data_IF_890242507150
#
_entry.id   IF_890242507150
#
_cell.length_a   1.000
_cell.length_b   1.000
_cell.length_c   1.000
_cell.angle_alpha   90.00
_cell.angle_beta   90.00
_cell.angle_gamma   90.00
#
_symmetry.space_group_name_H-M   'P 1'
#
loop_
_entity.id
_entity.type
_entity.pdbx_description
1 polymer ?
#
# COMPACT_ATOMS: atom_id res chain seq x y z
N UNK A 1 4.47 14.25 -47.00
CA UNK A 1 3.62 13.73 -45.69
C UNK A 1 3.78 12.10 -45.92
N UNK A 2 3.92 11.32 -45.00
CA UNK A 2 4.83 9.95 -44.69
C UNK A 2 3.65 9.28 -43.86
N UNK A 3 2.86 8.42 -44.39
CA UNK A 3 2.01 7.18 -43.72
C UNK A 3 2.49 6.38 -43.28
N UNK A 4 2.23 6.62 -41.74
CA UNK A 4 2.76 5.25 -40.47
C UNK A 4 2.00 4.08 -40.42
N UNK A 5 2.25 3.24 -39.60
CA UNK A 5 1.63 2.29 -39.45
C UNK A 5 2.52 1.09 -38.53
N UNK A 6 2.31 0.53 -37.68
CA UNK A 6 2.86 -0.09 -36.23
C UNK A 6 2.23 -1.24 -36.22
N UNK A 7 3.07 -2.31 -36.31
CA UNK A 7 2.35 -3.76 -35.65
C UNK A 7 3.48 -3.94 -34.66
N UNK A 8 2.66 -3.92 -33.27
CA UNK A 8 3.00 -4.38 -31.83
C UNK A 8 3.26 -6.19 -31.98
N UNK A 9 4.54 -6.56 -32.25
CA UNK A 9 4.47 -8.06 -32.40
C UNK A 9 4.42 -8.69 -30.62
N UNK A 10 5.28 -7.67 -29.51
CA UNK A 10 5.24 -8.18 -28.26
C UNK A 10 5.37 -7.14 -27.10
N UNK A 11 5.11 -7.40 -25.99
CA UNK A 11 5.63 -6.40 -25.05
C UNK A 11 6.35 -7.28 -23.88
N UNK A 12 7.18 -6.86 -23.03
CA UNK A 12 7.89 -8.14 -22.40
C UNK A 12 7.93 -7.52 -21.27
N UNK A 13 9.14 -7.00 -21.08
CA UNK A 13 10.08 -6.40 -19.52
C UNK A 13 9.24 -4.88 -19.38
N UNK A 14 8.07 -4.94 -18.48
CA UNK A 14 7.20 -3.28 -17.57
C UNK A 14 8.38 -3.40 -16.49
N UNK A 15 9.42 -2.87 -16.70
CA UNK A 15 10.29 -2.64 -15.04
C UNK A 15 9.17 -1.43 -14.56
N UNK A 16 8.85 -1.46 -13.12
CA UNK A 16 8.38 -0.55 -12.57
C UNK A 16 9.34 0.16 -12.15
N UNK A 17 10.93 -0.77 -11.33
CA UNK A 17 12.18 0.35 -10.92
C UNK A 17 12.14 1.03 -11.84
N UNK A 18 13.02 0.84 -13.02
CA UNK A 18 13.10 1.94 -14.47
C UNK A 18 12.23 2.44 -14.92
N UNK A 19 11.47 2.47 -14.76
CA UNK A 19 10.42 3.20 -15.19
C UNK A 19 10.18 3.03 -16.92
N UNK A 20 10.21 1.76 -17.33
CA UNK A 20 10.60 1.79 -18.92
C UNK A 20 9.71 0.53 -18.97
N UNK A 21 9.83 0.15 -20.62
CA UNK A 21 9.04 -0.85 -21.03
C UNK A 21 10.14 -1.30 -22.52
N UNK A 22 10.10 -2.11 -22.42
CA UNK A 22 10.26 -3.63 -23.94
C UNK A 22 9.14 -3.53 -24.86
N UNK A 23 9.10 -3.30 -25.86
CA UNK A 23 8.65 -3.49 -27.18
C UNK A 23 9.06 -4.02 -28.52
N UNK A 24 8.87 -4.75 -29.03
CA UNK A 24 8.97 -5.11 -30.55
C UNK A 24 7.73 -4.84 -31.58
N UNK A 25 8.23 -4.11 -32.41
CA UNK A 25 7.48 -3.36 -33.45
C UNK A 25 8.31 -3.82 -34.58
N UNK A 26 7.07 -4.13 -35.45
CA UNK A 26 7.59 -4.21 -37.17
C UNK A 26 6.88 -2.66 -37.13
N UNK A 27 7.38 -1.76 -37.78
CA UNK A 27 7.80 0.05 -38.28
C UNK A 27 7.31 -0.19 -39.67
N UNK A 28 6.34 0.34 -40.23
CA UNK A 28 6.20 0.81 -41.61
C UNK A 28 6.34 2.11 -42.10
N UNK A 29 6.64 2.66 -43.14
CA UNK A 29 6.32 4.07 -43.38
C UNK A 29 6.25 3.94 -44.94
N UNK A 30 5.25 4.84 -45.62
CA UNK A 30 5.12 4.59 -46.59
C UNK A 30 4.76 6.00 -47.60
N UNK A 31 5.36 6.44 -48.39
CA UNK A 31 5.55 7.71 -49.16
C UNK A 31 5.73 7.62 -50.55
N UNK A 32 5.52 8.83 -51.35
CA UNK A 32 6.07 8.81 -52.72
C UNK A 32 6.99 9.28 -53.12
N UNK A 33 7.46 9.24 -54.01
CA UNK A 33 8.93 9.60 -54.62
C UNK A 33 8.67 9.60 -56.01
N UNK A 34 8.76 10.76 -56.38
CA UNK A 34 8.66 10.77 -58.19
C UNK A 34 9.82 10.51 -58.91
N UNK A 35 11.01 10.01 -58.14
CA UNK A 35 12.10 10.33 -59.14
C UNK A 35 12.48 8.59 -59.33
N UNK A 36 11.19 7.73 -58.40
CA UNK A 36 11.28 6.19 -58.25
C UNK A 36 10.39 5.61 -59.26
N UNK A 37 9.59 6.68 -60.26
CA UNK A 37 8.91 5.79 -60.98
C UNK A 37 9.22 5.01 -62.07
N UNK A 38 8.62 4.02 -62.35
CA UNK A 38 9.48 3.38 -63.18
C UNK A 38 7.69 2.78 -64.11
N UNK A 39 8.06 1.96 -65.68
CA UNK A 39 6.94 1.59 -66.14
C UNK A 39 6.45 -0.22 -65.74
N UNK A 40 5.75 -0.38 -65.73
CA UNK A 40 4.67 -1.75 -64.84
C UNK A 40 4.90 -3.07 -66.09
N UNK A 41 5.22 -2.23 -67.10
CA UNK A 41 5.21 -3.60 -68.85
C UNK A 41 3.46 -3.81 -68.54
N UNK A 42 2.49 -2.59 -68.98
CA UNK A 42 1.37 -3.51 -68.91
C UNK A 42 0.87 -4.19 -67.63
N UNK A 43 1.29 -3.87 -66.49
CA UNK A 43 0.66 -4.49 -65.29
C UNK A 43 1.44 -5.80 -65.01
N UNK A 44 2.47 -6.62 -65.43
CA UNK A 44 3.52 -7.21 -65.33
C UNK A 44 4.04 -7.39 -63.85
N UNK A 45 4.72 -6.17 -63.49
CA UNK A 45 5.36 -5.86 -62.25
C UNK A 45 4.36 -4.99 -61.23
N UNK A 46 4.12 -5.46 -60.35
CA UNK A 46 3.62 -5.35 -59.07
C UNK A 46 4.31 -3.98 -58.27
N UNK A 47 5.54 -4.67 -57.75
CA UNK A 47 6.47 -3.60 -57.53
C UNK A 47 7.94 -4.44 -57.42
N UNK A 48 8.78 -3.58 -57.19
CA UNK A 48 10.34 -4.39 -57.08
C UNK A 48 10.68 -4.10 -55.76
N UNK A 49 11.74 -5.10 -55.25
CA UNK A 49 12.41 -5.15 -53.80
C UNK A 49 13.66 -4.65 -53.92
N UNK A 50 13.81 -4.04 -53.38
CA UNK A 50 15.05 -2.94 -53.25
C UNK A 50 16.43 -4.41 -52.38
N UNK A 51 17.37 -4.60 -52.47
CA UNK A 51 18.57 -5.12 -51.94
C UNK A 51 18.91 -4.22 -50.94
N UNK A 52 19.39 -3.05 -51.39
CA UNK A 52 20.05 -1.82 -50.94
C UNK A 52 19.12 -0.90 -50.17
N UNK A 53 18.48 -0.78 -48.68
CA UNK A 53 17.91 0.42 -48.60
C UNK A 53 18.63 1.55 -48.58
N UNK A 54 20.04 1.16 -48.45
CA UNK A 54 20.63 3.07 -48.28
C UNK A 54 20.54 4.15 -49.59
N UNK A 55 20.26 3.09 -50.55
CA UNK A 55 20.63 4.02 -51.95
C UNK A 55 19.34 4.91 -52.14
N UNK A 56 18.23 4.38 -51.38
CA UNK A 56 17.09 5.33 -51.54
C UNK A 56 17.09 6.37 -50.42
N UNK A 57 16.44 7.92 -50.48
CA UNK A 57 15.91 8.30 -49.56
C UNK A 57 15.50 8.08 -48.55
N UNK A 58 15.40 8.27 -47.08
CA UNK A 58 14.16 7.83 -46.43
C UNK A 58 14.13 8.60 -44.88
N UNK A 59 12.77 8.82 -45.01
CA UNK A 59 12.56 9.48 -43.56
C UNK A 59 13.71 10.00 -42.29
N UNK A 60 13.92 10.38 -41.86
CA UNK A 60 14.73 11.00 -40.28
C UNK A 60 14.21 10.44 -39.04
N UNK A 61 12.73 9.79 -39.01
CA UNK A 61 12.13 9.08 -38.09
C UNK A 61 12.96 8.34 -36.92
N UNK A 62 12.84 9.36 -35.74
CA UNK A 62 13.47 8.40 -34.31
C UNK A 62 12.13 8.46 -33.20
N UNK A 63 12.55 7.57 -32.60
CA UNK A 63 11.86 7.48 -30.92
C UNK A 63 12.37 8.38 -29.78
N UNK A 64 11.30 9.31 -30.17
CA UNK A 64 11.54 10.31 -28.78
C UNK A 64 11.59 9.97 -27.41
N UNK A 65 10.94 9.07 -27.06
CA UNK A 65 11.34 8.34 -25.32
C UNK A 65 12.11 6.94 -25.88
N UNK A 66 12.51 6.97 -26.91
CA UNK A 66 13.61 5.60 -26.82
C UNK A 66 14.89 5.87 -25.46
N UNK A 67 15.11 4.67 -24.71
CA UNK A 67 16.44 4.49 -24.33
C UNK A 67 16.99 3.65 -24.61
N UNK A 68 17.00 2.44 -25.36
CA UNK A 68 17.73 1.52 -26.29
C UNK A 68 16.73 1.12 -27.14
N UNK A 69 17.68 0.79 -28.32
CA UNK A 69 16.97 0.70 -29.46
C UNK A 69 18.07 -0.49 -30.31
N UNK A 70 17.35 -1.92 -30.70
CA UNK A 70 18.22 -2.97 -31.51
C UNK A 70 17.38 -3.31 -32.93
N UNK A 71 18.20 -3.24 -33.87
CA UNK A 71 17.64 -3.51 -35.12
C UNK A 71 17.86 -5.23 -35.08
N UNK A 72 17.01 -6.02 -35.80
CA UNK A 72 17.03 -7.31 -35.89
C UNK A 72 17.73 -7.48 -37.13
N UNK A 73 18.79 -8.62 -37.31
CA UNK A 73 20.02 -8.78 -37.88
C UNK A 73 20.26 -10.09 -38.36
N UNK A 74 19.89 -11.05 -37.61
CA UNK A 74 20.22 -12.30 -37.73
C UNK A 74 19.60 -13.20 -39.28
N UNK A 75 21.10 -13.76 -39.36
CA UNK A 75 21.18 -13.66 -40.92
C UNK A 75 21.31 -13.19 -41.74
N UNK A 76 19.83 -12.41 -41.68
CA UNK A 76 19.79 -11.30 -42.58
C UNK A 76 19.11 -10.07 -41.95
N UNK A 77 18.76 -8.58 -42.47
CA UNK A 77 18.54 -7.54 -42.38
C UNK A 77 17.34 -7.53 -42.45
N UNK A 78 16.10 -7.72 -41.17
CA UNK A 78 14.60 -7.80 -41.10
C UNK A 78 14.26 -6.41 -41.63
N UNK A 79 14.52 -5.80 -43.17
CA UNK A 79 14.21 -4.75 -43.77
C UNK A 79 13.36 -5.07 -45.13
N UNK A 80 12.25 -4.40 -45.61
CA UNK A 80 11.78 -4.46 -46.68
C UNK A 80 11.43 -3.10 -47.40
N UNK A 81 12.19 -2.74 -48.85
CA UNK A 81 11.70 -1.85 -49.53
C UNK A 81 11.16 -2.44 -50.59
N UNK A 82 9.59 -2.07 -50.81
CA UNK A 82 9.19 -2.15 -52.08
C UNK A 82 8.69 -0.81 -52.84
N UNK A 83 9.49 -0.86 -53.90
CA UNK A 83 8.92 0.44 -54.84
C UNK A 83 7.75 0.08 -55.85
N UNK A 84 6.54 1.05 -55.68
CA UNK A 84 5.57 0.64 -56.99
C UNK A 84 6.15 1.44 -57.87
N UNK A 85 5.15 1.20 -59.03
CA UNK A 85 5.44 1.85 -60.32
C UNK A 85 4.95 3.50 -59.94
N UNK A 86 3.94 3.41 -59.59
CA UNK A 86 3.81 4.98 -59.61
C UNK A 86 4.36 6.08 -58.15
N UNK A 87 5.65 5.39 -58.04
CA UNK A 87 7.13 6.02 -57.39
C UNK A 87 6.44 6.08 -55.88
N UNK A 88 5.33 4.95 -55.17
CA UNK A 88 5.27 4.54 -53.78
C UNK A 88 6.16 3.51 -53.39
N UNK A 89 6.56 4.06 -52.38
CA UNK A 89 7.51 3.26 -51.17
C UNK A 89 7.05 2.70 -50.42
N UNK A 90 7.09 1.60 -50.06
CA UNK A 90 6.84 0.97 -48.26
C UNK A 90 8.24 0.70 -47.96
N UNK A 91 8.57 1.17 -46.84
CA UNK A 91 9.54 0.43 -45.92
C UNK A 91 8.89 0.00 -44.69
N UNK A 92 9.68 -1.65 -44.45
CA UNK A 92 9.37 -1.81 -43.15
C UNK A 92 10.43 -2.58 -42.25
N UNK A 93 9.94 -2.31 -41.38
CA UNK A 93 11.60 -2.92 -40.31
C UNK A 93 10.95 -3.33 -39.37
N UNK A 94 11.54 -4.63 -38.60
CA UNK A 94 11.86 -5.18 -37.58
C UNK A 94 12.48 -4.32 -36.25
N UNK A 95 11.99 -3.87 -34.97
CA UNK A 95 13.25 -3.13 -34.00
C UNK A 95 12.61 -3.81 -32.97
N UNK A 96 13.26 -3.72 -31.55
CA UNK A 96 13.25 -3.72 -30.59
C UNK A 96 13.28 -2.74 -29.89
N UNK A 97 12.82 -2.10 -28.76
CA UNK A 97 12.85 -0.74 -28.32
C UNK A 97 12.78 -0.78 -26.67
N UNK A 98 13.37 -0.14 -26.18
CA UNK A 98 13.27 0.49 -24.56
C UNK A 98 12.79 1.56 -24.41
N UNK A 99 11.98 1.64 -24.36
CA UNK A 99 10.87 3.25 -24.26
C UNK A 99 10.72 3.71 -22.55
N UNK A 100 11.00 4.89 -22.53
CA UNK A 100 10.65 5.38 -20.61
C UNK A 100 9.72 5.38 -21.09
N UNK A 101 8.79 5.32 -19.90
CA UNK A 101 7.24 5.33 -19.65
C UNK A 101 7.00 5.34 -17.70
N UNK A 102 6.92 6.95 -17.47
CA UNK A 102 6.92 7.22 -16.12
C UNK A 102 5.80 7.20 -15.34
N UNK A 103 5.94 5.82 -14.65
CA UNK A 103 4.56 5.73 -14.53
C UNK A 103 3.67 6.07 -12.48
N UNK A 104 2.51 6.26 -12.67
CA UNK A 104 2.11 7.04 -11.16
C UNK A 104 1.43 5.79 -10.47
N UNK A 105 2.43 5.61 -9.41
CA UNK A 105 2.32 4.18 -8.49
C UNK A 105 1.15 4.43 -7.12
N UNK A 106 0.45 5.85 -7.26
CA UNK A 106 -0.42 5.93 -5.63
C UNK A 106 -1.22 5.06 -5.75
N UNK A 107 -1.90 4.38 -6.70
CA UNK A 107 -2.99 3.53 -6.30
C UNK A 107 -2.21 1.97 -6.64
N UNK A 108 -0.92 1.90 -6.29
CA UNK A 108 -0.43 0.23 -6.88
C UNK A 108 -1.02 -0.39 -5.35
N UNK A 109 -1.83 -1.54 -5.74
CA UNK A 109 -0.95 -2.54 -7.26
C UNK A 109 -2.23 -2.52 -7.70
N UNK A 110 -3.46 -1.37 -7.70
CA UNK A 110 -4.75 -1.36 -8.05
C UNK A 110 -4.20 -0.19 -9.48
N UNK A 111 -3.61 -0.09 -9.92
CA UNK A 111 -3.08 1.18 -10.56
C UNK A 111 -3.10 0.51 -11.89
N UNK A 112 -3.53 1.59 -13.16
CA UNK A 112 -3.44 1.38 -14.68
C UNK A 112 -2.10 2.45 -14.54
N UNK A 113 -1.41 2.57 -16.32
CA UNK A 113 0.06 2.36 -16.39
C UNK A 113 -0.51 3.08 -18.31
N UNK A 114 0.07 4.33 -18.15
CA UNK A 114 -0.38 4.66 -19.41
C UNK A 114 1.15 4.67 -19.90
N UNK A 115 1.73 4.11 -21.12
CA UNK A 115 2.97 4.08 -21.57
C UNK A 115 2.77 4.23 -23.14
N UNK A 116 3.70 5.56 -23.57
CA UNK A 116 3.49 6.10 -24.80
C UNK A 116 4.47 5.50 -25.62
N UNK A 117 4.38 5.58 -27.07
CA UNK A 117 5.49 5.48 -28.02
C UNK A 117 5.18 6.80 -29.00
N UNK A 118 6.38 7.60 -28.89
CA UNK A 118 6.61 8.54 -29.59
C UNK A 118 7.84 8.55 -30.56
N UNK A 119 7.08 9.01 -31.85
CA UNK A 119 7.94 8.79 -33.34
C UNK A 119 7.85 10.43 -33.42
N UNK A 120 9.32 10.81 -34.02
CA UNK A 120 9.43 12.33 -34.91
C UNK A 120 10.70 12.13 -35.65
N UNK A 121 10.00 13.56 -36.73
CA UNK A 121 11.51 13.57 -36.90
C UNK A 121 12.51 14.32 -36.26
N UNK A 122 13.69 14.29 -37.13
CA UNK A 122 14.89 14.62 -36.20
C UNK A 122 15.58 16.17 -36.69
N UNK A 123 15.64 16.40 -38.14
CA UNK A 123 16.40 17.02 -38.55
C UNK A 123 15.09 18.22 -40.02
N UNK A 124 13.86 17.22 -40.18
CA UNK A 124 13.10 17.66 -40.89
C UNK A 124 11.91 18.61 -40.14
N UNK A 125 11.62 19.51 -40.58
CA UNK A 125 10.40 20.45 -39.73
C UNK A 125 9.33 20.46 -40.82
N UNK A 126 7.94 20.58 -40.40
CA UNK A 126 6.83 20.61 -40.23
C UNK A 126 6.46 21.14 -42.09
N UNK A 127 7.48 21.88 -42.67
CA UNK A 127 7.43 22.49 -43.87
C UNK A 127 7.55 21.49 -45.06
N UNK A 128 8.81 20.63 -44.32
CA UNK A 128 9.47 19.51 -45.84
C UNK A 128 8.48 18.20 -45.55
N UNK A 129 8.40 17.77 -44.12
CA UNK A 129 7.85 16.49 -43.80
C UNK A 129 6.60 16.32 -42.31
N UNK A 130 5.63 15.66 -42.94
CA UNK A 130 4.72 15.60 -41.87
C UNK A 130 4.48 13.96 -41.85
N UNK A 131 4.40 13.49 -40.95
CA UNK A 131 4.11 12.55 -40.35
C UNK A 131 1.93 12.42 -40.26
N UNK A 132 1.71 11.25 -40.77
CA UNK A 132 -0.07 10.94 -40.71
C UNK A 132 0.16 9.38 -40.72
N UNK A 133 -1.16 9.25 -39.09
CA UNK A 133 -1.04 7.89 -39.17
C UNK A 133 -2.31 7.65 -40.45
N UNK A 134 -1.63 5.86 -40.93
CA UNK A 134 -2.42 5.39 -42.00
C UNK A 134 -4.03 5.05 -41.51
N UNK A 135 -4.91 5.77 -42.43
CA UNK A 135 -6.47 5.86 -42.34
C UNK A 135 -7.28 4.34 -41.84
N UNK A 136 -6.35 3.49 -42.52
CA UNK A 136 -7.13 1.87 -41.86
C UNK A 136 -5.89 1.23 -41.12
N UNK A 137 -6.30 1.13 -40.25
CA UNK A 137 -5.79 0.08 -39.03
C UNK A 137 -4.12 0.91 -38.69
N UNK A 138 -3.72 1.65 -37.58
CA UNK A 138 -2.95 2.80 -37.77
C UNK A 138 -1.76 2.08 -36.67
N UNK A 139 -2.96 1.01 -36.10
CA UNK A 139 -1.66 0.00 -34.57
C UNK A 139 -2.35 -1.48 -35.13
N UNK A 140 -1.74 -2.07 -35.42
CA UNK A 140 -2.09 -3.79 -35.34
C UNK A 140 -1.51 -3.89 -34.06
N UNK A 141 -2.37 -5.04 -33.45
CA UNK A 141 -1.54 -6.06 -32.14
C UNK A 141 -1.76 -7.48 -32.28
N UNK A 142 -0.51 -8.66 -32.20
CA UNK A 142 -0.59 -9.81 -32.31
C UNK A 142 -1.53 -10.15 -31.41
N UNK A 143 -2.56 -11.09 -31.84
CA UNK A 143 -3.98 -11.46 -31.11
C UNK A 143 -3.59 -11.96 -29.86
N UNK A 144 -2.27 -12.66 -29.69
CA UNK A 144 -1.87 -13.67 -28.48
C UNK A 144 -0.99 -12.30 -27.32
N UNK A 145 -1.20 -12.07 -27.27
CA UNK A 145 -0.09 -10.70 -26.15
C UNK A 145 -0.78 -11.08 -24.91
N UNK A 146 0.31 -12.43 -24.64
CA UNK A 146 -0.05 -12.83 -22.99
C UNK A 146 1.16 -11.91 -21.89
N UNK A 147 0.49 -10.93 -21.25
CA UNK A 147 1.44 -9.93 -19.86
C UNK A 147 1.41 -10.42 -18.75
N UNK A 148 2.15 -11.15 -18.34
CA UNK A 148 2.50 -11.77 -16.87
C UNK A 148 1.70 -11.55 -15.70
N UNK A 149 1.93 -9.75 -15.57
CA UNK A 149 1.85 -8.77 -14.41
C UNK A 149 0.81 -7.92 -14.72
N UNK A 150 0.36 -7.47 -16.27
CA UNK A 150 -0.40 -6.84 -16.75
C UNK A 150 -1.57 -6.96 -17.41
N UNK A 151 -2.05 -6.74 -17.78
CA UNK A 151 -3.05 -6.92 -19.25
C UNK A 151 -3.05 -5.53 -20.05
N UNK A 152 -3.37 -5.83 -21.58
CA UNK A 152 -3.32 -4.18 -22.03
C UNK A 152 -5.08 -4.02 -22.39
N UNK A 153 -5.73 -2.61 -21.50
CA UNK A 153 -7.03 -3.01 -21.71
C UNK A 153 -6.88 -2.25 -23.07
N UNK A 154 -6.50 -0.71 -23.76
CA UNK A 154 -7.01 -0.49 -24.61
C UNK A 154 -5.21 0.12 -25.28
N UNK A 155 -5.88 0.82 -26.30
CA UNK A 155 -4.72 1.70 -27.44
C UNK A 155 -5.33 2.90 -27.53
N UNK A 156 -4.59 4.02 -27.80
CA UNK A 156 -4.81 5.26 -28.62
C UNK A 156 -3.72 6.20 -29.33
N UNK A 157 -4.12 6.21 -30.58
CA UNK A 157 -3.40 6.86 -31.58
C UNK A 157 -3.70 8.39 -31.44
N UNK A 158 -2.65 8.95 -31.48
CA UNK A 158 -2.96 10.67 -31.12
C UNK A 158 -1.54 11.49 -32.09
N UNK A 159 -1.54 12.78 -31.82
CA UNK A 159 -0.36 13.58 -32.60
C UNK A 159 0.20 14.06 -31.51
N UNK A 160 1.74 14.57 -31.51
CA UNK A 160 2.35 14.98 -30.20
C UNK A 160 3.51 15.81 -31.12
N UNK A 161 3.05 17.04 -32.36
CA UNK A 161 3.50 17.74 -32.83
C UNK A 161 3.96 18.67 -32.14
N UNK A 162 5.39 19.04 -31.84
CA UNK A 162 5.50 20.01 -30.94
C UNK A 162 6.57 21.37 -31.53
N UNK A 163 6.64 22.58 -31.04
CA UNK A 163 7.46 23.76 -31.50
C UNK A 163 8.76 24.00 -30.61
N UNK A 164 9.69 23.57 -30.85
CA UNK A 164 11.41 24.05 -30.68
C UNK A 164 11.65 25.12 -30.52
N UNK A 165 12.87 25.26 -30.29
CA UNK A 165 13.79 26.90 -30.55
C UNK A 165 14.61 26.70 -32.21
N UNK A 166 14.39 25.37 -33.12
CA UNK A 166 15.05 25.45 -34.10
C UNK A 166 13.79 24.92 -35.07
N UNK A 167 12.31 24.90 -34.77
CA UNK A 167 11.35 24.85 -35.82
C UNK A 167 10.09 24.37 -35.04
N UNK A 168 9.19 23.77 -36.30
CA UNK A 168 8.53 22.78 -35.41
C UNK A 168 8.29 21.58 -36.09
N UNK A 169 8.12 20.62 -35.43
CA UNK A 169 8.52 18.68 -36.09
C UNK A 169 7.39 18.14 -35.47
N UNK A 170 6.77 17.35 -36.87
CA UNK A 170 5.68 16.73 -36.73
C UNK A 170 5.99 15.18 -35.94
N UNK A 171 4.91 14.67 -35.03
CA UNK A 171 5.22 13.88 -33.99
C UNK A 171 4.13 12.75 -34.29
N UNK A 172 4.30 11.87 -33.99
CA UNK A 172 2.77 10.81 -33.95
C UNK A 172 3.11 9.81 -32.36
N UNK A 173 2.12 9.85 -31.28
CA UNK A 173 2.04 8.56 -30.71
C UNK A 173 0.94 7.90 -30.44
N UNK A 174 1.33 6.96 -29.83
CA UNK A 174 0.71 5.93 -29.68
C UNK A 174 0.55 5.82 -27.99
N UNK A 175 -1.04 5.31 -27.40
CA UNK A 175 -0.73 5.25 -26.15
C UNK A 175 -1.58 3.99 -25.92
N UNK A 176 -0.75 3.20 -24.75
CA UNK A 176 -0.93 1.90 -24.42
C UNK A 176 -1.22 1.78 -23.05
N UNK A 177 -2.47 1.43 -22.62
CA UNK A 177 -3.15 1.31 -21.00
C UNK A 177 -2.59 0.34 -20.64
N UNK A 178 -2.25 -0.11 -19.64
CA UNK A 178 -1.71 -1.09 -19.02
C UNK A 178 -2.84 -1.09 -17.77
N UNK A 179 -3.40 -2.37 -17.69
CA UNK A 179 -4.04 -2.55 -15.82
C UNK A 179 -3.03 -3.36 -15.52
N UNK A 180 -2.83 -3.49 -14.23
CA UNK A 180 -2.11 -4.44 -13.88
C UNK A 180 -3.10 -5.34 -12.92
N UNK A 181 -2.34 -6.55 -13.11
CA UNK A 181 -3.25 -8.11 -12.61
C UNK A 181 -2.95 -8.04 -10.58
N UNK A 182 -3.80 -7.80 -10.20
CA UNK A 182 -3.93 -8.06 -9.00
C UNK A 182 -4.19 -9.09 -8.29
N UNK A 183 -4.35 -10.28 -8.92
CA UNK A 183 -4.33 -11.56 -8.70
C UNK A 183 -3.08 -11.78 -6.99
N UNK A 184 -2.28 -11.58 -8.07
CA UNK A 184 -0.78 -11.74 -7.11
C UNK A 184 -0.72 -11.35 -5.87
N UNK A 185 -1.05 -9.95 -5.85
CA UNK A 185 -0.53 -8.92 -4.94
C UNK A 185 -1.33 -9.31 -3.13
N UNK A 186 -2.71 -9.95 -3.79
CA UNK A 186 -4.16 -10.71 -2.92
C UNK A 186 -3.13 -11.61 -2.19
N UNK A 187 -2.54 -12.59 -2.98
CA UNK A 187 -2.17 -14.16 -2.39
C UNK A 187 -0.61 -14.27 -1.54
N UNK A 188 0.27 -12.89 -2.00
CA UNK A 188 1.72 -12.80 -1.83
C UNK A 188 1.83 -11.59 -0.67
N UNK A 189 0.05 -10.83 -0.75
CA UNK A 189 0.94 -9.62 0.14
C UNK A 189 -0.32 -9.25 1.18
N UNK A 190 -1.74 -9.04 0.63
CA UNK A 190 -2.73 -8.93 1.03
C UNK A 190 -3.27 -10.27 2.27
N UNK A 191 -3.06 -11.18 2.14
CA UNK A 191 -3.64 -12.37 2.70
C UNK A 191 -2.55 -12.96 3.68
N UNK A 192 -0.90 -12.37 3.49
CA UNK A 192 -0.37 -13.08 4.56
C UNK A 192 -0.14 -11.84 5.60
N UNK A 193 -0.22 -10.77 4.89
CA UNK A 193 -0.19 -9.73 6.20
C UNK A 193 -1.77 -9.47 7.19
N UNK A 194 -2.43 -9.55 6.22
CA UNK A 194 -4.48 -9.77 7.44
C UNK A 194 -3.83 -11.18 8.06
N UNK A 195 -2.64 -12.45 7.62
CA UNK A 195 -3.07 -13.33 8.76
C UNK A 195 -2.17 -13.47 10.12
N UNK A 196 -0.84 -12.41 9.45
CA UNK A 196 0.11 -12.06 10.59
C UNK A 196 -0.53 -10.79 11.71
N UNK A 197 -1.61 -9.98 11.20
CA UNK A 197 -2.15 -9.25 11.68
C UNK A 197 -3.16 -9.99 12.83
N UNK A 198 -4.27 -10.98 12.66
CA UNK A 198 -5.10 -12.24 13.20
C UNK A 198 -4.05 -13.12 14.44
N UNK A 199 -2.66 -13.97 13.84
CA UNK A 199 -1.70 -13.77 15.18
C UNK A 199 -1.53 -13.13 16.39
N UNK A 200 -1.32 -11.83 15.53
CA UNK A 200 -1.12 -11.11 17.06
C UNK A 200 -2.24 -10.72 17.78
N UNK A 201 -3.33 -11.00 17.81
CA UNK A 201 -4.28 -11.10 18.64
C UNK A 201 -4.15 -12.30 19.09
N UNK A 202 -4.04 -13.35 18.98
CA UNK A 202 -3.69 -14.40 19.12
C UNK A 202 -3.30 -14.25 20.89
N UNK A 203 -2.22 -13.31 20.70
CA UNK A 203 -1.63 -12.57 22.53
C UNK A 203 -2.22 -12.59 23.33
N UNK A 204 -3.83 -12.07 22.90
CA UNK A 204 -4.98 -11.30 24.13
C UNK A 204 -5.81 -12.77 24.61
N UNK A 205 -5.37 -13.78 23.59
CA UNK A 205 -6.23 -15.45 24.63
C UNK A 205 -5.34 -15.87 25.57
N UNK A 206 -3.81 -15.60 25.33
CA UNK A 206 -2.99 -16.30 26.11
C UNK A 206 -2.81 -15.77 27.98
N UNK A 207 -2.44 -16.44 28.40
CA UNK A 207 -2.61 -16.10 29.78
C UNK A 207 -1.81 -14.98 30.08
N UNK A 208 -1.74 -14.16 30.70
CA UNK A 208 -1.24 -12.60 31.17
C UNK A 208 0.49 -13.33 32.06
N UNK A 209 -0.07 -14.52 32.98
CA UNK A 209 1.55 -15.11 33.27
C UNK A 209 2.38 -16.01 32.29
N UNK A 210 1.98 -15.75 30.80
CA UNK A 210 2.76 -16.38 29.73
C UNK A 210 3.34 -15.59 29.29
N UNK A 211 3.96 -14.71 29.84
CA UNK A 211 5.22 -13.87 29.43
C UNK A 211 5.91 -13.76 28.14
N UNK A 212 7.17 -15.35 27.76
CA UNK A 212 7.97 -15.93 26.81
C UNK A 212 7.16 -15.93 25.73
N UNK A 213 5.91 -16.40 25.87
CA UNK A 213 4.87 -16.78 24.49
C UNK A 213 4.12 -15.20 24.53
N UNK A 214 3.89 -14.65 24.58
CA UNK A 214 3.47 -13.33 24.40
C UNK A 214 4.34 -12.24 23.33
N UNK A 215 5.07 -12.39 24.23
CA UNK A 215 6.84 -11.28 23.72
C UNK A 215 7.45 -11.90 22.47
N UNK A 216 7.45 -13.49 22.54
CA UNK A 216 7.92 -13.84 21.31
C UNK A 216 6.52 -14.04 20.05
N UNK A 217 5.59 -13.96 20.22
CA UNK A 217 4.51 -14.22 19.55
C UNK A 217 4.68 -13.04 19.13
N UNK A 218 4.20 -11.64 19.75
CA UNK A 218 4.44 -9.98 19.14
C UNK A 218 5.95 -9.54 18.75
N UNK A 219 7.18 -9.81 18.98
CA UNK A 219 8.17 -9.61 18.63
C UNK A 219 8.43 -10.32 16.89
N UNK A 220 7.91 -11.57 17.20
CA UNK A 220 7.90 -12.47 15.85
C UNK A 220 6.95 -12.01 14.71
N UNK A 221 6.01 -11.49 14.81
CA UNK A 221 4.79 -11.24 14.23
C UNK A 221 5.34 -9.40 13.27
N UNK A 222 5.99 -8.54 14.42
CA UNK A 222 6.60 -7.01 13.87
C UNK A 222 7.66 -7.66 13.35
N UNK A 223 8.65 -8.19 13.42
CA UNK A 223 9.77 -9.07 12.83
C UNK A 223 9.43 -9.36 11.19
N UNK A 224 8.66 -10.36 10.89
CA UNK A 224 7.99 -10.93 9.68
C UNK A 224 6.89 -9.86 8.81
N UNK A 225 6.64 -9.05 9.72
CA UNK A 225 5.89 -7.74 8.99
C UNK A 225 7.03 -6.99 8.37
N UNK A 226 7.52 -6.40 8.99
CA UNK A 226 8.74 -5.53 8.64
C UNK A 226 9.65 -5.77 7.84
N UNK A 227 9.98 -7.29 7.54
CA UNK A 227 10.16 -7.81 6.66
C UNK A 227 9.81 -8.01 5.35
N UNK A 228 8.55 -8.42 5.82
CA UNK A 228 7.51 -8.45 4.18
C UNK A 228 7.48 -6.90 3.67
N UNK A 229 7.58 -5.73 4.10
CA UNK A 229 7.24 -4.45 3.56
C UNK A 229 8.67 -3.87 2.95
N UNK A 230 9.90 -4.30 3.50
CA UNK A 230 11.46 -4.41 3.31
C UNK A 230 11.06 -4.85 1.63
N UNK A 231 10.60 -5.95 1.38
CA UNK A 231 10.76 -7.31 -0.05
C UNK A 231 9.86 -6.71 -0.72
N UNK A 232 8.59 -5.66 -0.32
CA UNK A 232 7.85 -4.99 -1.23
C UNK A 232 8.40 -3.55 -2.14
N UNK A 233 8.77 -2.97 -1.35
CA UNK A 233 9.99 -1.80 -1.35
C UNK A 233 10.79 -2.05 -2.04
N UNK A 234 11.73 -3.29 -2.18
CA UNK A 234 12.80 -3.65 -2.65
C UNK A 234 12.68 -3.90 -4.28
N UNK A 235 11.32 -4.50 -4.28
CA UNK A 235 10.30 -4.38 -5.78
C UNK A 235 10.06 -2.87 -6.65
N UNK A 236 10.20 -1.94 -5.83
CA UNK A 236 9.42 -0.79 -5.79
C UNK A 236 10.33 0.62 -6.38
N UNK A 237 10.39 1.34 -7.33
CA UNK A 237 11.01 2.40 -7.06
C UNK A 237 10.61 3.44 -5.61
N UNK A 238 11.77 4.20 -5.08
CA UNK A 238 11.71 5.21 -4.29
C UNK A 238 10.90 6.34 -4.88
N UNK A 239 9.65 6.13 -4.15
CA UNK A 239 9.18 7.41 -5.19
C UNK A 239 8.62 8.37 -3.32
N UNK A 240 8.46 9.76 -3.57
CA UNK A 240 7.90 10.80 -2.71
C UNK A 240 6.70 10.94 -2.07
N UNK A 241 5.77 10.23 -2.82
CA UNK A 241 4.40 9.83 -2.71
C UNK A 241 3.90 8.88 -1.96
N UNK A 242 3.07 8.85 -1.14
CA UNK A 242 2.27 7.74 -0.75
C UNK A 242 1.51 6.68 -1.59
N UNK A 243 1.83 5.80 -1.33
CA UNK A 243 1.34 4.57 -2.46
C UNK A 243 0.24 3.79 -1.63
N UNK A 244 -0.78 3.22 -2.10
CA UNK A 244 -1.88 2.74 -1.73
C UNK A 244 -1.14 1.12 -0.92
N UNK A 245 -0.03 0.53 -0.91
CA UNK A 245 0.56 -0.41 -0.19
C UNK A 245 0.91 -0.13 0.73
N UNK A 246 1.51 1.06 1.16
CA UNK A 246 2.11 1.88 2.39
C UNK A 246 1.08 2.03 3.30
N UNK A 247 -0.08 2.58 2.92
CA UNK A 247 -1.09 2.76 3.51
C UNK A 247 -1.72 1.11 4.43
N UNK A 248 -1.90 0.31 3.53
CA UNK A 248 -2.35 -1.32 3.50
C UNK A 248 -1.12 -1.67 4.84
N UNK A 249 0.13 -1.48 4.66
CA UNK A 249 1.00 -2.07 4.96
C UNK A 249 1.83 -1.67 6.88
N UNK A 250 1.41 -0.33 6.49
CA UNK A 250 1.67 0.67 7.37
C UNK A 250 0.53 0.67 8.45
N UNK A 251 -0.78 0.64 8.22
CA UNK A 251 -1.76 0.00 9.41
C UNK A 251 -1.66 -1.05 9.43
N UNK A 252 -1.73 -1.92 8.70
CA UNK A 252 -1.06 -3.41 9.40
C UNK A 252 -0.05 -3.67 10.38
N UNK A 253 1.07 -2.69 10.35
CA UNK A 253 1.74 -3.13 11.39
C UNK A 253 1.82 -1.93 12.16
N UNK A 254 1.06 -1.00 12.27
CA UNK A 254 0.90 -0.32 13.51
C UNK A 254 -0.25 -1.23 14.66
N UNK A 255 -1.57 -2.12 13.73
CA UNK A 255 -2.02 -3.08 14.92
C UNK A 255 -1.14 -3.97 15.23
N UNK A 256 0.01 -4.55 14.80
CA UNK A 256 1.02 -5.51 15.62
C UNK A 256 1.66 -5.58 15.71
N UNK A 257 2.16 -3.61 15.95
CA UNK A 257 2.86 -3.19 17.40
C UNK A 257 1.94 -2.79 18.66
N UNK A 258 0.95 -2.36 18.16
CA UNK A 258 -0.55 -2.12 18.75
C UNK A 258 -0.69 -3.31 19.46
N UNK A 259 -0.42 -4.34 19.57
CA UNK A 259 -0.82 -5.31 20.19
C UNK A 259 0.45 -5.63 20.92
N UNK A 260 1.83 -5.52 20.70
CA UNK A 260 2.48 -5.84 21.93
C UNK A 260 2.81 -4.73 22.94
N UNK A 261 2.43 -3.45 22.65
CA UNK A 261 2.00 -2.23 23.38
C UNK A 261 0.67 -2.81 24.21
N UNK A 262 0.04 -3.43 24.00
CA UNK A 262 -1.11 -4.07 24.86
C UNK A 262 -0.69 -5.03 25.93
N UNK A 263 0.31 -5.48 25.28
CA UNK A 263 0.96 -6.93 26.02
C UNK A 263 1.96 -6.06 27.40
N UNK A 264 2.13 -4.68 26.76
CA UNK A 264 3.13 -4.03 27.90
C UNK A 264 2.45 -3.49 28.47
N UNK A 265 1.28 -3.08 28.62
CA UNK A 265 0.48 -2.35 28.91
C UNK A 265 -0.21 -3.73 30.44
N UNK A 266 -0.77 -4.59 29.55
CA UNK A 266 -1.39 -5.63 30.38
C UNK A 266 -0.13 -6.33 31.48
N UNK A 267 1.47 -6.24 31.37
CA UNK A 267 2.38 -6.89 32.08
C UNK A 267 2.61 -5.99 33.57
N UNK A 268 2.40 -4.40 33.10
CA UNK A 268 2.72 -3.57 33.48
C UNK A 268 1.29 -3.66 34.70
N UNK A 269 -0.06 -3.40 34.29
CA UNK A 269 -1.36 -3.72 35.19
C UNK A 269 -1.18 -5.10 35.95
N UNK A 270 -0.53 -6.30 35.29
CA UNK A 270 -0.57 -7.48 36.21
C UNK A 270 0.36 -7.21 37.22
N UNK A 271 1.59 -6.26 37.14
CA UNK A 271 2.58 -6.22 38.43
C UNK A 271 2.09 -5.23 39.16
N UNK A 272 1.31 -4.05 39.07
CA UNK A 272 0.50 -3.46 39.69
C UNK A 272 0.03 -3.82 40.24
N UNK A 273 -1.07 -4.58 40.37
CA UNK A 273 -2.00 -5.20 40.97
C UNK A 273 -2.07 -5.96 41.81
N UNK A 274 -0.65 -7.13 41.36
CA UNK A 274 -0.42 -7.95 42.17
C UNK A 274 0.86 -6.93 43.68
N UNK A 275 1.52 -6.14 43.20
CA UNK A 275 2.35 -5.56 44.37
C UNK A 275 1.17 -4.65 45.42
N UNK A 276 0.09 -4.10 44.67
CA UNK A 276 -0.93 -3.73 45.54
C UNK A 276 -1.74 -4.53 47.04
N UNK A 277 -1.95 -6.34 45.77
CA UNK A 277 -2.30 -7.27 46.67
C UNK A 277 -1.42 -7.26 47.91
N UNK A 278 -0.25 -7.78 47.26
CA UNK A 278 0.64 -8.34 48.53
C UNK A 278 0.95 -6.62 49.57
N UNK A 279 0.60 -5.82 49.44
CA UNK A 279 0.52 -4.02 50.27
C UNK A 279 -0.62 -5.15 50.97
N UNK A 280 -1.59 -4.96 50.60
CA UNK A 280 -3.12 -5.39 51.52
C UNK A 280 -2.83 -6.34 52.20
N UNK A 281 -2.32 -7.50 51.58
CA UNK A 281 -2.12 -8.43 52.58
C UNK A 281 -1.16 -8.52 53.81
N UNK A 282 -0.05 -7.16 53.46
CA UNK A 282 0.96 -7.35 54.78
C UNK A 282 0.12 -6.41 55.95
N UNK A 283 -1.04 -5.24 55.16
CA UNK A 283 -1.30 -4.12 56.21
C UNK A 283 -2.68 -5.06 57.23
N UNK A 284 -3.16 -6.47 56.42
CA UNK A 284 -4.17 -7.34 56.82
C UNK A 284 -3.64 -8.00 57.72
N UNK A 285 -2.24 -8.35 57.36
CA UNK A 285 -1.61 -9.20 58.47
C UNK A 285 -1.08 -8.77 59.67
N UNK A 286 -0.59 -7.65 59.69
CA UNK A 286 -0.02 -6.18 60.55
C UNK A 286 -1.40 -6.22 61.40
N UNK A 287 -2.61 -5.79 60.83
CA UNK A 287 -4.15 -5.55 61.82
C UNK A 287 -4.05 -6.60 62.37
N UNK A 288 -4.32 -7.78 62.00
CA UNK A 288 -4.73 -8.97 62.81
C UNK A 288 -3.72 -9.14 63.83
N UNK A 289 -2.30 -9.11 63.93
CA UNK A 289 -1.45 -9.12 64.53
C UNK A 289 -1.68 -8.49 65.80
N UNK A 290 -2.11 -6.69 65.48
CA UNK A 290 -2.53 -6.07 66.49
C UNK A 290 -3.66 -6.14 67.38
N UNK A 291 -4.33 -7.06 66.51
CA UNK A 291 -5.69 -7.28 67.21
C UNK A 291 -5.38 -8.98 67.90
N UNK A 292 -4.53 -9.37 68.30
CA UNK A 292 -4.30 -10.59 68.58
C UNK A 292 -3.87 -9.83 69.98
N UNK A 293 -2.57 -9.31 69.58
CA UNK A 293 -1.66 -8.61 70.79
C UNK A 293 -2.88 -7.91 71.77
N UNK A 294 -3.79 -7.19 71.12
CA UNK A 294 -4.74 -6.88 72.36
C UNK A 294 -5.76 -7.56 73.07
N UNK A 295 -5.92 -8.66 72.62
CA UNK A 295 -6.64 -9.43 73.20
C UNK A 295 -6.25 -10.11 73.97
N UNK A 296 -4.86 -10.56 73.83
CA UNK A 296 -3.54 -11.43 74.58
C UNK A 296 -3.49 -10.83 75.76
N UNK A 297 -2.87 -9.16 75.03
CA UNK A 297 -2.08 -8.63 76.45
C UNK A 297 -3.09 -8.00 77.58
N UNK A 298 -4.61 -8.69 77.14
CA UNK A 298 -5.44 -8.17 78.54
C UNK A 298 -5.84 -9.76 79.21
N UNK A 299 -5.27 -10.67 78.96
CA UNK A 299 -5.08 -11.84 79.89
C UNK A 299 -4.10 -12.26 80.44
N UNK A 300 -3.37 -11.06 80.68
CA UNK A 300 -1.94 -11.16 82.02
C UNK A 300 -2.20 -9.79 82.85
N UNK A 301 -3.12 -9.34 82.84
CA UNK A 301 -3.29 -8.74 84.42
C UNK A 301 -4.64 -8.46 85.32
N UNK A 302 -4.82 -10.26 85.19
CA UNK A 302 -5.40 -10.41 86.48
C UNK A 302 -5.08 -11.72 87.33
N UNK A 303 -4.19 -11.89 88.07
CA UNK A 303 -4.18 -12.35 89.16
C UNK A 303 -3.19 -11.13 90.46
N UNK A 304 -4.48 -10.71 91.35
CA UNK A 304 -4.19 -9.61 92.50
C UNK A 304 -3.38 -10.75 93.92
N UNK A 305 -2.00 -9.82 94.48
CA UNK A 305 -2.24 -9.65 95.23
C UNK A 305 -1.01 -8.12 95.46
N UNK A 306 -2.17 -7.23 96.04
CA UNK A 306 -1.16 -5.88 97.14
C UNK A 306 0.30 -5.62 97.41
N UNK A 307 0.99 -4.38 97.00
CA UNK A 307 0.83 -3.56 97.56
C UNK A 307 1.06 -2.15 96.19
N UNK A 308 1.31 -0.99 97.78
CA UNK A 308 1.09 0.61 97.10
C UNK A 308 2.08 0.77 96.15
N UNK A 309 1.43 2.03 95.70
CA UNK A 309 1.72 3.35 94.95
C UNK A 309 2.16 3.34 93.33
N UNK A 310 1.08 4.14 93.07
CA UNK A 310 1.34 5.26 92.30
C UNK A 310 2.31 5.02 91.01
N UNK A 311 1.76 4.85 90.01
CA UNK A 311 1.61 5.92 88.37
C UNK A 311 0.93 5.39 87.20
N UNK A 312 -0.24 5.98 86.45
CA UNK A 312 0.01 6.33 85.14
C UNK A 312 -1.01 5.97 84.11
N UNK A 313 -1.49 7.38 83.53
CA UNK A 313 -2.36 7.05 82.21
C UNK A 313 -3.72 7.09 82.13
N UNK A 314 -4.20 8.59 82.15
CA UNK A 314 -5.45 9.05 81.85
C UNK A 314 -6.00 8.66 80.84
N UNK A 315 -7.13 7.74 80.39
CA UNK A 315 -7.95 7.75 79.13
C UNK A 315 -8.72 9.00 79.12
N UNK A 316 -8.43 9.80 78.01
CA UNK A 316 -9.71 10.89 77.87
C UNK A 316 -10.84 9.96 77.14
N UNK A 317 -12.12 9.85 78.00
CA UNK A 317 -13.60 9.15 77.52
C UNK A 317 -14.31 10.70 76.92
N UNK A 318 -13.79 11.82 75.63
CA UNK A 318 -14.18 12.82 75.64
C UNK A 318 -15.90 11.87 75.17
N UNK A 319 -16.99 11.93 76.21
CA UNK A 319 -18.38 12.10 75.17
C UNK A 319 -19.12 13.59 75.68
N UNK A 320 -19.29 13.85 74.60
CA UNK A 320 -19.79 15.49 74.89
C UNK A 320 -21.28 15.09 74.46
N UNK A 321 -22.00 15.96 75.36
CA UNK A 321 -23.45 15.54 75.37
C UNK A 321 -23.82 17.52 75.74
N UNK A 322 -24.82 17.55 74.79
CA UNK A 322 -25.57 18.97 75.32
C UNK A 322 -25.11 20.03 74.25
N UNK A 323 -25.82 20.54 73.07
CA UNK A 323 -26.62 21.70 73.27
C UNK A 323 -27.58 21.16 71.59
N UNK A 324 -29.03 21.73 72.44
CA UNK A 324 -30.05 21.83 71.16
C UNK A 324 -30.17 23.29 71.10
N UNK A 325 -30.46 23.80 69.64
CA UNK A 325 -31.25 24.54 69.20
C UNK A 325 -30.90 25.23 67.88
N UNK A 326 -31.88 25.38 66.82
CA UNK A 326 -31.79 25.90 65.67
C UNK A 326 -30.93 25.66 64.77
N UNK A 327 -31.36 25.42 63.45
CA UNK A 327 -31.86 26.42 62.30
C UNK A 327 -32.01 25.88 60.76
N UNK A 328 -33.34 25.82 60.05
CA UNK A 328 -33.82 25.03 59.33
C UNK A 328 -32.23 25.53 57.86
N UNK A 329 -32.24 24.79 57.33
CA UNK A 329 -31.72 25.07 55.54
C UNK A 329 -31.33 23.97 55.14
N UNK A 330 -33.03 23.64 54.38
CA UNK A 330 -33.08 22.60 53.00
C UNK A 330 -32.75 23.57 52.07
N UNK A 331 -31.24 22.82 51.74
CA UNK A 331 -30.39 22.83 50.03
C UNK A 331 -30.66 21.36 49.16
N UNK A 332 -31.58 21.97 48.11
CA UNK A 332 -32.28 20.59 47.53
C UNK A 332 -31.31 19.75 46.96
N UNK A 333 -31.11 18.65 47.13
CA UNK A 333 -30.58 17.20 46.32
C UNK A 333 -31.42 17.35 45.29
N UNK A 334 -30.79 17.75 43.83
CA UNK A 334 -30.80 17.85 42.48
C UNK A 334 -30.56 16.29 42.52
N UNK A 335 -31.98 15.31 42.52
CA UNK A 335 -31.62 14.22 42.16
C UNK A 335 -30.82 13.75 40.36
N UNK A 336 -29.96 13.90 40.04
CA UNK A 336 -28.91 13.52 38.92
C UNK A 336 -29.34 12.10 39.22
N UNK A 337 -29.74 11.67 38.59
CA UNK A 337 -30.43 10.06 37.81
C UNK A 337 -28.73 10.41 37.52
N UNK A 338 -28.37 9.40 37.55
CA UNK A 338 -26.57 8.72 36.68
C UNK A 338 -27.38 7.78 35.61
N UNK A 339 -27.13 8.36 34.37
CA UNK A 339 -27.44 7.31 33.16
C UNK A 339 -26.70 6.27 33.05
N UNK A 340 -27.01 4.96 33.70
CA UNK A 340 -26.57 3.81 33.70
C UNK A 340 -25.85 3.30 32.40
N UNK A 341 -24.58 4.03 32.42
CA UNK A 341 -24.05 3.26 31.25
C UNK A 341 -23.47 1.66 31.28
N UNK A 342 -24.57 0.83 30.72
CA UNK A 342 -24.13 -0.39 30.00
C UNK A 342 -22.91 -0.78 30.19
N UNK A 343 -21.85 -0.27 30.00
CA UNK A 343 -20.75 -0.70 29.63
C UNK A 343 -19.60 -0.51 31.10
N UNK A 344 -20.25 0.52 31.64
CA UNK A 344 -19.63 0.83 33.26
C UNK A 344 -20.01 -0.52 34.20
N UNK A 345 -20.96 -1.18 33.86
CA UNK A 345 -21.49 -2.19 34.79
C UNK A 345 -21.38 -3.90 34.52
N UNK A 346 -21.04 -4.00 32.76
CA UNK A 346 -20.12 -5.20 32.02
C UNK A 346 -18.29 -4.84 32.85
N UNK A 347 -17.92 -3.73 32.43
CA UNK A 347 -16.45 -3.95 32.76
C UNK A 347 -15.64 -3.73 34.45
N UNK A 348 -17.35 -3.45 35.46
CA UNK A 348 -17.10 -3.60 37.00
C UNK A 348 -17.23 -5.26 37.30
N UNK A 349 -17.35 -6.94 36.31
CA UNK A 349 -17.36 -7.90 36.48
C UNK A 349 -16.15 -8.38 35.95
N UNK A 350 -15.02 -7.71 36.30
CA UNK A 350 -13.70 -8.69 35.89
C UNK A 350 -12.79 -7.79 37.09
N UNK A 351 -12.23 -8.53 38.17
CA UNK A 351 -11.69 -7.77 39.65
C UNK A 351 -9.99 -7.53 39.26
N UNK A 352 -9.27 -7.68 38.28
CA UNK A 352 -7.98 -7.32 37.79
C UNK A 352 -8.64 -6.27 36.78
N UNK A 353 -7.60 -5.53 37.17
CA UNK A 353 -7.26 -4.34 35.86
C UNK A 353 -6.72 -5.02 34.49
N UNK A 354 -5.38 -6.15 34.61
CA UNK A 354 -5.42 -6.99 33.69
C UNK A 354 -6.55 -7.74 32.61
N UNK A 355 -7.19 -8.25 33.29
CA UNK A 355 -7.99 -9.08 32.90
C UNK A 355 -9.15 -8.38 31.88
N UNK A 356 -9.07 -6.90 32.23
CA UNK A 356 -10.16 -6.39 31.83
C UNK A 356 -9.83 -5.80 30.40
N UNK A 357 -8.27 -5.05 30.55
CA UNK A 357 -7.44 -4.82 28.88
C UNK A 357 -7.96 -6.04 28.29
N UNK A 358 -7.42 -6.87 28.66
CA UNK A 358 -7.12 -8.42 26.99
C UNK A 358 -8.40 -8.56 26.61
N UNK A 359 -9.70 -8.45 27.38
CA UNK A 359 -11.05 -8.60 27.13
C UNK A 359 -11.25 -7.52 26.09
N UNK A 360 -11.08 -5.88 26.52
CA UNK A 360 -11.49 -5.26 25.57
C UNK A 360 -10.89 -5.13 24.22
N UNK A 361 -9.02 -5.63 24.73
CA UNK A 361 -8.39 -5.52 23.29
C UNK A 361 -8.94 -6.85 21.96
N UNK A 362 -9.94 -8.21 22.53
CA UNK A 362 -10.40 -9.18 21.65
C UNK A 362 -11.46 -8.76 20.82
N UNK A 363 -12.01 -6.91 21.40
CA UNK A 363 -13.53 -6.78 20.80
C UNK A 363 -12.65 -5.43 19.99
N UNK A 364 -12.09 -4.85 20.52
CA UNK A 364 -11.57 -3.22 19.78
C UNK A 364 -10.59 -3.51 18.68
N UNK A 365 -9.51 -4.82 18.33
CA UNK A 365 -8.87 -5.02 17.78
C UNK A 365 -9.45 -5.55 16.21
N UNK A 366 -10.24 -6.16 16.19
CA UNK A 366 -10.73 -7.11 14.80
C UNK A 366 -11.70 -6.11 14.47
N UNK A 367 -12.18 -5.17 15.48
CA UNK A 367 -13.50 -4.28 14.91
C UNK A 367 -12.97 -3.47 14.02
N UNK A 368 -11.87 -2.90 14.65
CA UNK A 368 -11.00 -1.42 13.90
C UNK A 368 -10.57 -2.06 13.09
N UNK A 369 -10.17 -3.03 12.78
CA UNK A 369 -9.62 -3.92 11.22
C UNK A 369 -10.26 -4.25 10.31
N UNK A 370 -11.48 -4.37 10.91
CA UNK A 370 -13.08 -4.97 9.72
C UNK A 370 -13.10 -3.25 9.02
N UNK A 371 -13.49 -2.51 10.45
CA UNK A 371 -13.56 -1.04 9.72
C UNK A 371 -12.47 -0.95 8.98
N UNK A 372 -11.22 -0.67 9.35
CA UNK A 372 -10.45 -0.13 8.44
C UNK A 372 -9.94 -0.73 6.94
N UNK A 373 -10.70 -2.64 6.90
CA UNK A 373 -10.77 -3.41 5.52
C UNK A 373 -11.88 -2.92 4.52
N UNK A 374 -12.74 -2.35 5.42
CA UNK A 374 -14.12 -1.83 4.67
C UNK A 374 -13.78 -0.55 3.61
N UNK A 375 -13.18 0.72 4.75
CA UNK A 375 -12.64 1.86 4.25
C UNK A 375 -11.77 1.53 3.45
N UNK A 376 -10.46 1.02 3.26
CA UNK A 376 -9.35 0.63 2.61
C UNK A 376 -9.86 -0.08 0.99
N UNK A 377 -10.77 -0.98 1.06
CA UNK A 377 -11.37 -1.85 0.04
C UNK A 377 -12.15 -0.65 -0.56
N UNK A 378 -13.34 -0.12 -0.33
CA UNK A 378 -14.35 0.75 -0.40
C UNK A 378 -13.58 2.10 -1.45
N UNK A 379 -12.33 2.71 -0.37
CA UNK A 379 -11.66 3.92 -0.66
C UNK A 379 -10.80 3.70 -2.16
N UNK A 380 -10.24 2.18 -2.34
CA UNK A 380 -8.93 1.90 -3.40
C UNK A 380 -9.90 1.31 -4.43
N UNK A 381 -10.63 0.15 -4.41
CA UNK A 381 -11.22 -0.34 -5.55
C UNK A 381 -12.35 0.11 -6.26
N UNK A 382 -13.13 1.32 -5.44
CA UNK A 382 -14.57 2.07 -6.19
C UNK A 382 -14.08 3.15 -6.35
N UNK A 383 -12.96 3.53 -6.34
CA UNK A 383 -12.20 4.67 -7.02
C UNK A 383 -11.95 4.52 -8.58
N UNK A 384 -11.64 3.71 -8.74
CA UNK A 384 -11.18 3.60 -9.93
C UNK A 384 -12.53 3.53 -11.67
N UNK A 385 -13.70 3.25 -11.07
CA UNK A 385 -14.90 3.14 -11.89
C UNK A 385 -14.66 4.31 -12.16
N UNK A 386 -14.72 5.81 -11.01
CA UNK A 386 -15.32 6.97 -11.28
C UNK A 386 -14.12 7.85 -11.73
N UNK A 387 -13.08 7.93 -12.60
CA UNK A 387 -12.33 8.26 -12.87
C UNK A 387 -12.04 7.65 -14.73
N UNK A 388 -12.38 6.86 -14.81
CA UNK A 388 -13.26 6.52 -16.17
C UNK A 388 -14.26 6.92 -16.81
N UNK A 389 -14.77 8.02 -16.08
CA UNK A 389 -16.39 8.60 -16.27
C UNK A 389 -16.36 9.97 -16.64
#
# INVERSE_FOLDING_TARGET
MISVNILIRSISKISDLDMEYSVQVTFREQWVDSRLKFDNMSGQIRYLVLTDPNKVWRPDLFFKNEKEGHFHDIIMPNVLLRIYPQGGVLYSIRISLVLACPMNLKYYPLDKQICSIQMASYGYTTEDLMFVWKHEDPVQITTNLHLPRFTLEKYLTDYCTSKTNTGSYSCLKVDLLFKREFSYYLIQIYIPCCMLVIVSWVSFWLDPNAIPARVSLGVTTLLTMATSISGINSSLPPVSYTKAIDVWTGVCLTFVFGALLEFALVNYASRSDAHRAALKQQQAALAAQRKWDIEHGSSLENEHVDDRNTAFAMRPLVRQHGDYTGEKLRACEVHVMPKRNWCKRWLSKFPTRSKRIDVISRIFFPLMFALFNLVYWTTYLFREDMQDL
#
